data_IF_512989030129
#
_entry.id   IF_512989030129
#
_cell.length_a   1.000
_cell.length_b   1.000
_cell.length_c   1.000
_cell.angle_alpha   90.00
_cell.angle_beta   90.00
_cell.angle_gamma   90.00
#
_symmetry.space_group_name_H-M   'P 1'
#
loop_
_entity.id
_entity.type
_entity.pdbx_description
1 polymer ?
#
# COMPACT_ATOMS: atom_id res chain seq x y z
N UNK A 1 9.98 -25.81 5.78
CA UNK A 1 10.49 -24.56 6.42
C UNK A 1 9.99 -24.49 7.95
N UNK A 2 10.36 -24.48 8.83
CA UNK A 2 9.74 -23.73 10.01
C UNK A 2 10.13 -22.42 10.63
N UNK A 3 9.47 -21.68 10.95
CA UNK A 3 9.81 -20.38 11.57
C UNK A 3 10.04 -20.25 13.13
N UNK A 4 11.30 -19.83 13.59
CA UNK A 4 11.09 -19.87 15.00
C UNK A 4 11.14 -18.67 15.61
N UNK A 5 10.47 -18.50 17.33
CA UNK A 5 10.55 -17.30 17.98
C UNK A 5 11.77 -16.21 17.67
N UNK A 6 12.81 -16.93 17.57
CA UNK A 6 13.95 -16.04 17.32
C UNK A 6 14.73 -15.26 15.83
N UNK A 7 13.84 -16.14 15.20
CA UNK A 7 13.78 -15.60 13.35
C UNK A 7 12.82 -14.36 13.31
N UNK A 8 11.88 -14.70 14.47
CA UNK A 8 10.75 -13.13 14.16
C UNK A 8 11.44 -11.53 14.18
N UNK A 9 11.35 -11.57 12.89
CA UNK A 9 12.10 -9.47 13.11
C UNK A 9 10.71 -9.15 13.24
N UNK A 10 10.72 -8.21 14.45
CA UNK A 10 9.68 -7.08 14.34
C UNK A 10 10.11 -6.15 12.93
N UNK A 11 9.39 -5.68 12.37
CA UNK A 11 9.04 -4.99 11.40
C UNK A 11 8.56 -4.02 12.07
N UNK A 12 9.26 -2.49 11.81
CA UNK A 12 8.44 -1.25 12.52
C UNK A 12 9.62 -0.42 12.09
N UNK A 13 10.44 -0.40 11.72
CA UNK A 13 11.15 0.91 11.50
C UNK A 13 11.63 1.27 10.13
N UNK A 14 11.45 0.05 8.80
CA UNK A 14 11.20 0.38 8.05
C UNK A 14 10.32 1.08 7.12
N UNK A 15 10.61 1.91 5.86
CA UNK A 15 9.98 3.16 5.42
C UNK A 15 8.32 1.55 4.58
N UNK A 16 7.22 2.07 4.37
CA UNK A 16 6.59 1.64 4.33
C UNK A 16 6.25 1.18 2.98
N UNK A 17 6.95 1.75 1.79
CA UNK A 17 7.44 1.53 0.53
C UNK A 17 8.26 0.48 0.65
N UNK A 18 9.46 0.58 1.26
CA UNK A 18 10.35 -0.90 0.91
C UNK A 18 9.42 -2.40 1.90
N UNK A 19 8.65 -2.46 2.66
CA UNK A 19 7.81 -3.39 3.45
C UNK A 19 7.26 -3.32 2.07
N UNK A 20 6.29 -2.73 1.70
CA UNK A 20 5.56 -2.89 0.42
C UNK A 20 6.26 -3.83 -0.80
N UNK A 21 7.38 -3.68 -1.08
CA UNK A 21 8.35 -4.44 -2.06
C UNK A 21 9.07 -5.47 -1.58
N UNK A 22 9.21 -5.55 -0.34
CA UNK A 22 9.61 -6.65 0.23
C UNK A 22 9.00 -8.30 0.06
N UNK A 23 10.33 -9.03 -0.42
CA UNK A 23 9.70 -10.30 -1.02
C UNK A 23 9.54 -10.30 -2.66
N UNK A 24 9.20 -9.30 -3.43
CA UNK A 24 9.33 -9.04 -5.02
C UNK A 24 10.54 -9.46 -5.18
N UNK A 25 11.16 -10.77 -5.83
CA UNK A 25 12.57 -10.89 -6.29
C UNK A 25 12.79 -10.15 -7.60
N UNK A 26 11.62 -10.12 -8.76
CA UNK A 26 11.40 -10.18 -10.22
C UNK A 26 11.54 -8.48 -10.05
N UNK A 27 12.41 -8.06 -11.42
CA UNK A 27 12.07 -6.47 -11.43
C UNK A 27 11.17 -6.22 -11.99
N UNK A 28 10.69 -6.67 -12.66
CA UNK A 28 9.75 -6.73 -13.82
C UNK A 28 8.22 -6.56 -12.77
N UNK A 29 8.22 -7.59 -11.94
CA UNK A 29 7.05 -7.53 -11.15
C UNK A 29 7.15 -6.23 -10.00
N UNK A 30 8.72 -5.98 -9.62
CA UNK A 30 8.37 -4.40 -8.70
C UNK A 30 7.92 -3.44 -9.32
N UNK A 31 8.45 -3.38 -10.55
CA UNK A 31 8.04 -2.13 -11.59
C UNK A 31 6.56 -1.91 -11.62
N UNK A 32 6.03 -3.04 -12.07
CA UNK A 32 4.76 -3.33 -12.42
C UNK A 32 3.90 -2.95 -11.27
N UNK A 33 4.15 -3.29 -9.84
CA UNK A 33 3.62 -3.07 -8.83
C UNK A 33 3.45 -1.77 -8.02
N UNK A 34 5.45 -0.94 -8.35
CA UNK A 34 5.05 0.77 -8.21
C UNK A 34 4.01 1.15 -9.31
N UNK A 35 4.36 0.95 -10.37
CA UNK A 35 3.45 1.48 -11.42
C UNK A 35 1.96 2.13 -11.33
N UNK A 36 1.39 0.53 -10.33
CA UNK A 36 0.11 0.27 -9.95
C UNK A 36 -0.23 0.81 -8.90
N UNK A 37 0.34 0.76 -7.65
CA UNK A 37 0.81 1.65 -5.95
C UNK A 37 0.33 3.46 -6.79
N UNK A 38 1.10 3.91 -7.41
CA UNK A 38 1.54 5.01 -8.04
C UNK A 38 0.16 5.54 -8.77
N UNK A 39 -0.17 4.70 -9.36
CA UNK A 39 -2.15 4.81 -9.99
C UNK A 39 -2.95 4.84 -8.92
N UNK A 40 -2.97 3.77 -8.34
CA UNK A 40 -3.58 4.00 -6.86
C UNK A 40 -3.44 5.39 -5.80
N UNK A 41 -3.00 5.66 -5.46
CA UNK A 41 -2.42 6.81 -4.48
C UNK A 41 -2.22 8.45 -5.20
N UNK A 42 -2.16 8.54 -6.10
CA UNK A 42 -1.54 9.50 -6.98
C UNK A 42 -2.85 9.84 -7.93
N UNK A 43 -3.89 9.13 -8.30
CA UNK A 43 -5.13 9.17 -9.42
C UNK A 43 -6.10 8.73 -9.20
N UNK A 44 -6.25 7.80 -8.02
CA UNK A 44 -7.62 7.48 -7.61
C UNK A 44 -7.56 7.76 -6.31
N UNK A 45 -7.08 8.17 -5.38
CA UNK A 45 -6.74 8.60 -3.89
C UNK A 45 -6.35 10.04 -3.89
N UNK A 46 -5.91 10.82 -4.95
CA UNK A 46 -5.39 12.04 -5.30
C UNK A 46 -6.17 13.61 -4.68
N UNK A 47 -7.70 13.12 -4.46
CA UNK A 47 -8.49 13.84 -3.34
C UNK A 47 -8.45 13.66 -1.78
N UNK A 48 -7.90 12.57 -1.62
CA UNK A 48 -7.63 11.96 -0.11
C UNK A 48 -6.49 11.92 0.01
N UNK A 49 -5.12 11.49 -0.49
CA UNK A 49 -3.75 11.71 0.14
C UNK A 49 -3.42 12.86 -0.83
N UNK A 50 -2.01 13.61 0.24
CA UNK A 50 -1.54 14.69 -0.19
C UNK A 50 -0.12 14.36 -0.59
N UNK A 51 0.18 15.53 -1.42
CA UNK A 51 1.71 15.38 -1.68
C UNK A 51 2.46 14.54 -2.45
N UNK A 52 3.61 14.71 -2.50
CA UNK A 52 4.25 13.15 -3.34
C UNK A 52 4.04 12.07 -3.24
N UNK A 53 4.59 11.00 -4.18
CA UNK A 53 4.09 9.73 -4.21
C UNK A 53 4.55 9.11 -2.61
N UNK A 54 5.92 9.06 -1.83
CA UNK A 54 6.50 8.70 -1.43
C UNK A 54 5.61 9.27 0.39
N UNK A 55 5.39 10.29 0.10
CA UNK A 55 4.44 11.03 1.21
C UNK A 55 3.21 10.12 1.58
N UNK A 56 2.32 10.10 0.39
CA UNK A 56 1.13 9.62 -0.21
C UNK A 56 1.27 7.98 0.70
N UNK A 57 2.52 7.11 0.31
CA UNK A 57 2.99 5.58 0.92
C UNK A 57 2.50 5.74 2.58
N UNK A 58 3.21 7.42 3.18
CA UNK A 58 3.55 7.58 4.35
C UNK A 58 1.65 7.23 4.80
N UNK A 59 1.14 7.94 4.51
CA UNK A 59 0.16 8.46 4.91
C UNK A 59 -1.02 7.56 4.53
N UNK A 60 -1.08 6.07 3.71
CA UNK A 60 -2.06 5.39 3.96
C UNK A 60 -1.81 4.75 5.10
N UNK A 61 -0.70 4.51 4.85
CA UNK A 61 -0.28 2.98 6.56
C UNK A 61 -0.54 4.13 7.49
N UNK A 62 -0.54 5.51 7.78
CA UNK A 62 -0.61 6.28 8.96
C UNK A 62 -2.02 5.95 9.47
N UNK A 63 -2.84 6.12 8.24
CA UNK A 63 -4.59 6.23 8.57
C UNK A 63 -4.98 5.02 8.59
N UNK A 64 -4.43 3.80 8.51
CA UNK A 64 -4.59 2.56 8.75
C UNK A 64 -4.24 1.91 10.04
N UNK A 65 -2.91 2.42 10.46
CA UNK A 65 -2.96 2.18 12.02
C UNK A 65 -4.01 3.55 12.86
N UNK A 66 -4.12 4.52 12.62
CA UNK A 66 -4.74 4.79 13.38
C UNK A 66 -6.37 5.00 13.29
N UNK A 67 -6.88 5.04 12.20
CA UNK A 67 -8.38 5.04 11.82
C UNK A 67 -8.49 3.43 10.89
N UNK A 68 -8.56 2.12 10.87
CA UNK A 68 -8.59 1.16 10.42
C UNK A 68 -10.25 0.55 9.87
N UNK A 69 -10.83 1.11 10.43
CA UNK A 69 -12.69 1.02 9.98
C UNK A 69 -12.69 2.27 8.91
N UNK A 70 -12.21 3.35 8.99
CA UNK A 70 -11.73 4.19 7.99
C UNK A 70 -11.19 3.87 6.32
N UNK A 71 -10.48 3.36 6.81
CA UNK A 71 -9.02 2.55 6.15
C UNK A 71 -10.05 1.57 5.26
N UNK A 72 -10.21 0.95 6.00
CA UNK A 72 -11.36 -0.65 5.24
C UNK A 72 -12.51 -0.07 4.38
N UNK A 73 -13.15 1.14 4.77
CA UNK A 73 -14.16 1.69 4.26
C UNK A 73 -14.11 2.14 2.95
N UNK A 74 -12.18 2.70 3.04
CA UNK A 74 -11.96 3.84 1.82
C UNK A 74 -11.82 2.41 0.71
N UNK A 75 -11.23 1.17 0.79
CA UNK A 75 -10.38 0.51 0.04
C UNK A 75 -11.44 -0.57 -0.39
N UNK A 76 -12.90 -0.69 0.37
CA UNK A 76 -14.23 -1.10 -0.19
C UNK A 76 -14.89 -0.33 -1.45
N UNK A 77 -14.20 1.02 -1.48
CA UNK A 77 -15.17 2.08 -2.05
C UNK A 77 -13.77 2.41 -3.53
N UNK A 78 -12.79 1.72 -3.28
CA UNK A 78 -11.75 1.94 -4.74
C UNK A 78 -11.96 0.86 -5.64
N UNK A 79 -12.02 -0.57 -4.25
CA UNK A 79 -13.07 -1.79 -5.61
C UNK A 79 -14.00 -1.44 -6.10
N UNK A 80 -15.60 -0.95 -4.91
CA UNK A 80 -16.55 -0.82 -5.79
C UNK A 80 -16.24 -0.09 -7.19
N UNK A 81 -15.41 0.77 -7.26
CA UNK A 81 -15.11 1.97 -8.45
C UNK A 81 -14.16 0.89 -9.52
N UNK A 82 -13.27 0.92 -9.26
CA UNK A 82 -12.36 -0.19 -10.53
C UNK A 82 -13.51 -1.14 -11.02
N UNK A 83 -14.64 -1.78 -10.30
CA UNK A 83 -15.58 -2.38 -11.05
C UNK A 83 -16.15 -2.11 -12.26
N UNK A 84 -16.56 -0.81 -11.15
CA UNK A 84 -17.85 0.09 -12.10
C UNK A 84 -17.12 0.41 -14.01
N UNK A 85 -15.45 0.76 -13.74
CA UNK A 85 -14.65 0.91 -14.87
C UNK A 85 -14.48 -0.22 -15.68
N UNK A 86 -15.09 -1.73 -15.76
CA UNK A 86 -15.10 -3.30 -16.09
C UNK A 86 -16.23 -3.55 -16.69
N UNK A 87 -17.27 -2.66 -16.52
CA UNK A 87 -18.87 -3.30 -16.86
C UNK A 87 -19.00 -1.69 -18.21
#
# INVERSE_FOLDING_TARGET
MKLTRDEFERIGTEPPLELFLQGIKAEETREKYLRTLRQVLCKILDEILEGDFEQRVEQLVKYGRENPDWTRDLLLNISKKLRQRTE
#
